data_IF_182933424146
#
_entry.id   IF_182933424146
#
_cell.length_a   1.000
_cell.length_b   1.000
_cell.length_c   1.000
_cell.angle_alpha   90.00
_cell.angle_beta   90.00
_cell.angle_gamma   90.00
#
_symmetry.space_group_name_H-M   'P 1'
#
loop_
_entity.id
_entity.type
_entity.pdbx_description
1 polymer ?
#
# COMPACT_ATOMS: atom_id res chain seq x y z
N UNK A 1 -12.56 10.39 -0.18
CA UNK A 1 -10.69 10.42 -0.83
C UNK A 1 -10.22 9.44 -0.03
N UNK A 2 -9.81 8.28 -1.10
CA UNK A 2 -9.11 7.13 -0.08
C UNK A 2 -7.52 7.50 0.60
N UNK A 3 -6.84 8.70 0.09
CA UNK A 3 -5.77 9.23 0.59
C UNK A 3 -6.20 9.93 2.05
N UNK A 4 -7.28 10.83 2.28
CA UNK A 4 -7.37 11.35 3.19
C UNK A 4 -7.41 10.16 4.68
N UNK A 5 -8.51 9.50 3.75
CA UNK A 5 -8.84 8.17 4.60
C UNK A 5 -7.98 7.83 5.36
N UNK A 6 -6.81 6.95 4.66
CA UNK A 6 -5.45 6.23 4.74
C UNK A 6 -5.27 7.40 5.73
N UNK A 7 -4.75 8.63 5.51
CA UNK A 7 -3.76 9.20 6.52
C UNK A 7 -4.70 9.72 7.78
N UNK A 8 -5.87 9.84 8.36
CA UNK A 8 -6.68 9.14 9.05
C UNK A 8 -6.23 8.35 10.31
N UNK A 9 -6.57 7.29 9.84
CA UNK A 9 -6.18 5.89 9.84
C UNK A 9 -5.11 6.13 10.51
N UNK A 10 -4.08 6.16 9.52
CA UNK A 10 -2.57 6.18 10.38
C UNK A 10 -2.53 7.16 11.52
N UNK A 11 -3.09 8.29 11.38
CA UNK A 11 -3.15 9.32 12.80
C UNK A 11 -3.45 8.45 13.98
N UNK A 12 -4.76 7.95 13.77
CA UNK A 12 -5.66 7.43 14.61
C UNK A 12 -4.80 5.83 15.52
N UNK A 13 -4.52 5.10 14.67
CA UNK A 13 -3.19 4.32 14.91
C UNK A 13 -1.69 4.41 15.46
N UNK A 14 -1.38 5.36 15.44
CA UNK A 14 -0.17 5.88 16.45
C UNK A 14 -0.65 6.10 17.61
N UNK A 15 -1.83 6.15 18.30
CA UNK A 15 -2.42 6.04 19.40
C UNK A 15 -2.94 4.94 19.98
N UNK A 16 -3.31 3.94 18.69
CA UNK A 16 -3.71 2.85 19.05
C UNK A 16 -3.69 1.79 18.01
N UNK A 17 -3.14 0.79 17.57
CA UNK A 17 -3.15 0.29 16.46
C UNK A 17 -4.18 -0.84 16.33
N UNK A 18 -4.97 -0.80 17.57
CA UNK A 18 -6.40 -1.91 17.21
C UNK A 18 -7.03 -1.06 16.79
N UNK A 19 -7.27 0.11 16.69
CA UNK A 19 -7.87 0.98 15.52
C UNK A 19 -7.27 0.17 13.95
N UNK A 20 -6.04 0.13 13.30
CA UNK A 20 -5.85 -0.33 11.99
C UNK A 20 -6.44 -1.85 11.79
N UNK A 21 -6.07 -2.65 12.93
CA UNK A 21 -6.56 -3.89 12.67
C UNK A 21 -7.97 -3.87 12.94
N UNK A 22 -9.32 -3.40 12.76
CA UNK A 22 -10.50 -3.09 12.71
C UNK A 22 -10.93 -2.54 11.81
N UNK A 23 -10.02 -1.59 11.31
CA UNK A 23 -10.41 -1.16 9.99
C UNK A 23 -9.59 -1.96 8.58
N UNK A 24 -8.71 -2.65 8.85
CA UNK A 24 -8.29 -3.39 8.46
C UNK A 24 -8.79 -4.78 7.69
N UNK A 25 -9.65 -5.16 9.10
CA UNK A 25 -10.39 -6.47 8.84
C UNK A 25 -11.70 -6.42 8.46
N UNK A 26 -12.63 -5.14 8.74
CA UNK A 26 -13.45 -4.66 8.13
C UNK A 26 -13.65 -4.47 6.46
N UNK A 27 -12.79 -4.82 5.82
CA UNK A 27 -13.16 -4.61 4.46
C UNK A 27 -12.97 -2.95 3.53
N UNK A 28 -13.10 -1.80 4.46
CA UNK A 28 -12.94 -0.82 3.40
C UNK A 28 -12.14 -0.36 2.46
N UNK A 29 -10.93 -1.30 3.05
CA UNK A 29 -9.47 -0.76 1.60
C UNK A 29 -10.51 -1.98 0.22
N UNK A 30 -10.87 -2.72 0.58
CA UNK A 30 -11.79 -3.87 -0.68
C UNK A 30 -12.72 -3.06 -1.31
N UNK A 31 -13.29 -2.19 -0.52
CA UNK A 31 -14.33 -1.30 -1.08
C UNK A 31 -13.75 0.19 -2.15
N UNK A 32 -12.78 0.31 -1.55
CA UNK A 32 -11.71 1.92 -1.85
C UNK A 32 -11.15 1.19 -3.23
N UNK A 33 -11.03 2.38 -4.12
CA UNK A 33 -10.21 2.73 -4.86
C UNK A 33 -8.86 3.02 -4.52
N UNK A 34 -7.92 2.53 -4.57
CA UNK A 34 -7.02 2.86 -3.72
C UNK A 34 -5.91 2.72 -5.07
N UNK A 35 -5.05 3.69 -4.91
CA UNK A 35 -4.01 4.16 -6.26
C UNK A 35 -2.61 4.01 -5.48
N UNK A 36 -1.53 3.94 -6.63
CA UNK A 36 -0.29 3.29 -6.07
C UNK A 36 0.22 4.37 -4.97
N UNK A 37 -0.04 5.74 -4.20
CA UNK A 37 -0.10 6.39 -3.74
C UNK A 37 -0.42 6.14 -2.36
N UNK A 38 -1.81 5.75 -2.83
CA UNK A 38 -2.14 5.34 -1.07
C UNK A 38 -1.46 3.76 -0.96
N UNK A 39 -1.72 2.84 -1.76
CA UNK A 39 -0.44 1.91 -1.03
C UNK A 39 0.70 2.16 -0.42
N UNK A 40 1.74 2.99 -1.30
CA UNK A 40 2.94 3.58 -0.54
C UNK A 40 2.07 4.28 0.94
N UNK A 41 1.45 4.90 1.14
CA UNK A 41 1.15 5.37 2.75
C UNK A 41 0.71 4.22 3.65
N UNK A 42 -0.03 2.96 3.24
CA UNK A 42 -0.20 2.32 3.80
C UNK A 42 1.13 1.05 4.20
N UNK A 43 1.91 1.02 3.13
CA UNK A 43 2.90 0.08 3.53
C UNK A 43 4.03 0.12 4.89
N UNK A 44 3.90 1.81 5.65
CA UNK A 44 4.65 1.70 6.72
C UNK A 44 3.92 1.51 7.77
N UNK A 45 2.88 1.26 7.49
CA UNK A 45 1.28 0.91 9.06
C UNK A 45 1.42 -0.52 9.12
N UNK A 46 1.15 -1.02 6.99
CA UNK A 46 1.55 -2.51 7.79
C UNK A 46 2.97 -3.25 8.47
N UNK A 47 3.92 -2.74 7.64
CA UNK A 47 5.10 -3.02 8.64
C UNK A 47 5.20 -3.09 9.76
N UNK A 48 4.88 -1.82 10.31
CA UNK A 48 4.28 -2.07 12.31
C UNK A 48 3.80 -3.14 12.38
N UNK A 49 2.40 -3.05 11.81
CA UNK A 49 1.48 -4.28 12.32
C UNK A 49 2.43 -5.68 12.15
N UNK A 50 3.09 -5.95 11.21
CA UNK A 50 4.16 -7.35 11.07
C UNK A 50 5.07 -7.77 11.80
N UNK A 51 5.19 -6.43 12.72
CA UNK A 51 6.62 -6.61 13.59
C UNK A 51 5.43 -6.53 14.94
N UNK A 52 4.38 -6.44 15.37
CA UNK A 52 3.58 -6.42 16.28
C UNK A 52 3.79 -8.28 17.10
N UNK A 53 4.29 -8.47 18.31
CA UNK A 53 3.88 -10.00 18.93
C UNK A 53 2.18 -10.07 19.01
N UNK A 54 1.32 -9.41 18.48
CA UNK A 54 0.05 -9.94 18.60
C UNK A 54 -0.46 -10.76 17.06
N UNK A 55 -0.59 -11.96 17.09
CA UNK A 55 -0.83 -12.70 16.12
C UNK A 55 -1.91 -12.49 14.89
N UNK A 56 -2.88 -11.42 15.68
CA UNK A 56 -4.17 -10.99 15.29
C UNK A 56 -3.65 -9.92 14.12
N UNK A 57 -2.76 -9.07 14.65
CA UNK A 57 -2.00 -7.83 14.20
C UNK A 57 -1.38 -8.27 12.68
N UNK A 58 -0.28 -9.25 13.13
CA UNK A 58 0.29 -9.83 11.73
C UNK A 58 -0.31 -10.48 10.77
N UNK A 59 -1.48 -11.18 11.30
CA UNK A 59 -2.58 -11.46 10.03
C UNK A 59 -3.72 -10.52 9.53
N UNK A 60 -3.81 -9.42 10.13
CA UNK A 60 -4.40 -8.65 9.45
C UNK A 60 -3.85 -7.54 8.34
N UNK A 61 -2.34 -7.64 8.69
CA UNK A 61 -1.40 -7.20 7.68
C UNK A 61 -1.11 -7.64 6.60
N UNK A 62 -0.80 -9.22 7.15
CA UNK A 62 -0.57 -10.12 5.79
C UNK A 62 -1.35 -10.25 5.18
N UNK A 63 -3.15 -10.13 5.15
CA UNK A 63 -4.32 -10.23 4.48
C UNK A 63 -4.52 -8.84 3.23
N UNK A 64 -4.12 -7.17 4.03
CA UNK A 64 -4.01 -6.08 3.62
C UNK A 64 -2.91 -6.31 2.75
N UNK A 65 -1.56 -6.61 2.68
CA UNK A 65 -0.37 -6.79 1.74
C UNK A 65 -1.03 -7.33 0.45
N UNK A 66 -1.22 -8.30 1.43
CA UNK A 66 -2.25 -9.65 0.05
C UNK A 66 -2.70 -9.08 -0.88
N UNK A 67 -3.92 -8.15 -0.54
CA UNK A 67 -5.04 -7.16 -1.28
C UNK A 67 -3.66 -6.25 -1.92
N UNK A 68 -3.06 -5.54 -1.89
CA UNK A 68 -1.93 -4.47 -1.90
C UNK A 68 -0.95 -5.34 -2.85
N UNK A 69 -0.49 -6.35 -3.20
CA UNK A 69 0.13 -7.14 -3.77
C UNK A 69 -0.73 -7.76 -4.98
N UNK A 70 -1.92 -8.04 -4.97
CA UNK A 70 -2.97 -8.74 -6.03
C UNK A 70 -3.15 -7.40 -7.06
N UNK A 71 -3.36 -6.14 -6.54
CA UNK A 71 -4.28 -4.69 -6.64
C UNK A 71 -2.79 -4.51 -8.20
N UNK A 72 -1.11 -4.11 -7.14
CA UNK A 72 -0.49 -3.38 -7.70
C UNK A 72 0.72 -4.21 -8.47
N UNK A 73 0.87 -5.47 -7.76
CA UNK A 73 2.30 -6.63 -8.15
C UNK A 73 2.41 -6.47 -9.91
N UNK A 74 0.94 -6.92 -10.49
CA UNK A 74 1.40 -6.81 -12.18
C UNK A 74 2.07 -5.09 -12.58
N UNK A 75 1.73 -4.19 -11.75
CA UNK A 75 1.95 -3.05 -12.12
C UNK A 75 3.56 -2.32 -11.82
N UNK A 76 3.78 -3.15 -10.74
CA UNK A 76 5.09 -2.85 -9.96
C UNK A 76 6.41 -3.63 -10.67
N UNK A 77 5.64 -5.00 -11.53
CA UNK A 77 6.70 -5.67 -12.36
C UNK A 77 6.76 -5.40 -13.49
N UNK A 78 5.58 -4.72 -14.50
CA UNK A 78 6.01 -3.95 -15.48
C UNK A 78 6.62 -2.78 -15.46
N UNK A 79 6.35 -1.92 -14.69
CA UNK A 79 7.22 -0.86 -14.22
C UNK A 79 8.51 -0.77 -14.85
N UNK A 80 8.85 -1.99 -13.62
CA UNK A 80 10.66 -2.32 -13.59
C UNK A 80 11.14 -2.96 -15.01
N UNK A 81 9.79 -3.61 -15.66
CA UNK A 81 10.81 -4.47 -17.00
C UNK A 81 10.74 -2.63 -18.26
N UNK A 82 9.59 -2.34 -18.17
CA UNK A 82 9.58 -1.10 -18.79
C UNK A 82 10.48 0.13 -19.21
N UNK A 83 10.95 0.26 -17.48
CA UNK A 83 11.73 1.35 -16.98
C UNK A 83 13.04 0.61 -17.66
N UNK A 84 13.65 -0.74 -17.72
CA UNK A 84 15.30 -0.95 -18.39
C UNK A 84 14.87 -0.91 -19.79
N UNK A 85 14.23 -1.08 -20.60
CA UNK A 85 14.29 -0.14 -21.80
C UNK A 85 13.76 1.21 -22.20
N UNK A 86 15.58 1.76 -22.25
CA UNK A 86 15.73 3.07 -22.13
C UNK A 86 14.50 2.81 -23.59
N UNK A 87 13.61 3.79 -23.79
CA UNK A 87 12.90 4.10 -24.92
C UNK A 87 13.58 5.43 -25.92
N UNK A 88 13.68 5.59 -27.11
CA UNK A 88 13.77 7.04 -27.58
C UNK A 88 12.89 7.74 -27.09
N UNK A 89 13.11 9.05 -26.14
CA UNK A 89 12.18 9.73 -25.75
C UNK A 89 12.50 9.80 -24.07
N UNK A 90 11.81 11.14 -23.12
CA UNK A 90 11.54 11.10 -22.14
C UNK A 90 10.25 10.72 -21.23
N UNK A 91 9.76 10.21 -20.76
CA UNK A 91 8.60 9.41 -20.44
C UNK A 91 7.97 9.72 -18.47
N UNK A 92 7.93 11.16 -18.57
CA UNK A 92 8.09 11.28 -16.88
C UNK A 92 7.10 10.73 -16.56
N UNK A 93 5.72 9.60 -16.94
CA UNK A 93 4.82 9.36 -15.91
C UNK A 93 5.38 7.92 -16.11
N UNK A 94 6.07 7.14 -16.51
CA UNK A 94 6.86 5.91 -16.33
C UNK A 94 7.76 6.30 -14.97
N UNK A 95 8.57 7.18 -15.52
CA UNK A 95 9.49 7.84 -14.42
C UNK A 95 9.07 8.14 -12.68
N UNK A 96 7.96 8.91 -12.96
CA UNK A 96 6.92 9.13 -11.95
C UNK A 96 6.45 7.84 -11.00
N UNK A 97 5.92 6.91 -11.78
CA UNK A 97 5.69 5.30 -11.81
C UNK A 97 6.98 4.64 -10.72
N UNK A 98 7.46 4.56 -11.83
CA UNK A 98 9.31 3.87 -11.08
C UNK A 98 9.30 4.38 -10.18
N UNK A 99 9.59 5.32 -9.75
CA UNK A 99 10.17 5.80 -8.44
C UNK A 99 9.04 5.80 -7.53
N UNK A 100 7.42 5.45 -7.64
CA UNK A 100 6.98 4.76 -6.65
C UNK A 100 6.70 3.77 -6.51
N UNK A 101 7.20 2.51 -7.29
CA UNK A 101 7.26 1.21 -7.60
C UNK A 101 8.51 0.62 -7.03
N UNK A 102 9.88 1.63 -6.71
CA UNK A 102 11.30 1.54 -6.05
C UNK A 102 10.88 1.24 -4.29
#
# INVERSE_FOLDING_TARGET
>A
DSKRMIRQLLQLSESDPAIAVDVLRAGPLQSTSLDLESALLLLPLLQSLLGSQFDEYVLAAIDALNLLLRSFGGVISSTYHSAKHEGVGVDLALESRYERCK
#
